data_IF_200015247147
#
_entry.id   IF_200015247147
#
_cell.length_a   1.000
_cell.length_b   1.000
_cell.length_c   1.000
_cell.angle_alpha   90.00
_cell.angle_beta   90.00
_cell.angle_gamma   90.00
#
_symmetry.space_group_name_H-M   'P 1'
#
loop_
_entity.id
_entity.type
_entity.pdbx_description
1 polymer ?
#
# COMPACT_ATOMS: atom_id res chain seq x y z
N UNK A 1 -0.81 -2.56 -13.49
CA UNK A 1 -1.62 -2.51 -11.92
C UNK A 1 -2.33 -3.56 -11.91
N UNK A 2 -2.09 -4.78 -10.96
CA UNK A 2 -2.70 -6.01 -10.91
C UNK A 2 -3.48 -5.01 -9.51
N UNK A 3 -5.23 -5.40 -9.58
CA UNK A 3 -6.05 -5.50 -8.57
C UNK A 3 -5.68 -6.39 -7.28
N UNK A 4 -5.46 -5.66 -6.18
CA UNK A 4 -5.10 -6.81 -5.09
C UNK A 4 -6.58 -8.22 -4.60
N UNK A 5 -7.27 -7.13 -4.72
CA UNK A 5 -8.90 -8.08 -4.16
C UNK A 5 -9.19 -7.33 -2.85
N UNK A 6 -8.53 -6.37 -2.60
CA UNK A 6 -9.07 -6.06 -1.40
C UNK A 6 -9.32 -4.35 -1.64
N UNK A 7 -10.00 -3.62 -0.91
CA UNK A 7 -10.16 -2.48 -0.78
C UNK A 7 -9.59 -1.62 0.40
N UNK A 8 -9.21 -0.62 0.39
CA UNK A 8 -8.84 0.37 1.36
C UNK A 8 -10.39 0.68 2.33
N UNK A 9 -9.92 1.47 3.31
CA UNK A 9 -10.49 1.65 4.42
C UNK A 9 -12.05 2.54 3.95
N UNK A 10 -11.74 3.36 3.16
CA UNK A 10 -12.77 4.32 2.04
C UNK A 10 -13.49 3.27 1.03
N UNK A 11 -13.47 1.78 0.91
CA UNK A 11 -14.13 1.28 -0.22
C UNK A 11 -13.09 1.96 -1.79
N UNK A 12 -12.12 1.95 -1.63
CA UNK A 12 -11.59 1.91 -2.44
C UNK A 12 -10.43 0.87 -2.75
N UNK A 13 -10.65 0.16 -4.66
CA UNK A 13 -9.90 -0.45 -4.89
C UNK A 13 -8.36 -0.32 -4.50
N UNK A 14 -7.84 -1.51 -3.73
CA UNK A 14 -6.39 -1.51 -3.58
C UNK A 14 -5.49 -2.19 -5.20
N UNK A 15 -4.57 -1.39 -5.63
CA UNK A 15 -3.55 -2.33 -6.49
C UNK A 15 -2.06 -2.31 -6.26
N UNK A 16 -1.50 -3.37 -7.30
CA UNK A 16 -0.28 -3.17 -7.00
C UNK A 16 0.41 -1.73 -7.26
N UNK A 17 1.43 -1.69 -6.09
CA UNK A 17 2.27 -0.34 -6.15
C UNK A 17 1.81 1.03 -5.23
N UNK A 18 0.18 0.57 -4.86
CA UNK A 18 -0.61 1.73 -4.03
C UNK A 18 0.58 1.95 -2.94
N UNK A 19 0.78 3.66 -2.51
CA UNK A 19 1.33 4.17 -1.45
C UNK A 19 -0.46 3.70 -0.42
N UNK A 20 -0.22 3.22 0.88
CA UNK A 20 -1.35 3.27 1.73
C UNK A 20 -0.53 4.09 2.81
N UNK A 21 -1.24 4.64 3.58
CA UNK A 21 -1.51 5.86 4.85
C UNK A 21 -2.14 5.37 6.09
N UNK A 22 -1.69 5.67 7.01
CA UNK A 22 -2.83 5.37 8.22
C UNK A 22 -2.78 6.45 8.48
N UNK A 23 -3.60 6.34 9.70
CA UNK A 23 -4.16 7.62 10.83
C UNK A 23 -2.70 7.79 11.82
N UNK A 24 -1.86 7.57 11.55
CA UNK A 24 -0.45 7.73 12.75
C UNK A 24 0.32 8.27 11.31
N UNK A 25 0.74 8.19 10.42
CA UNK A 25 1.15 8.80 9.50
C UNK A 25 1.99 8.01 9.23
N UNK A 26 2.06 6.63 9.29
CA UNK A 26 2.86 5.72 8.56
C UNK A 26 2.57 5.53 6.70
N UNK A 27 3.46 4.79 6.15
CA UNK A 27 3.60 4.88 4.71
C UNK A 27 3.48 3.41 4.47
N UNK A 28 2.71 3.01 3.72
CA UNK A 28 3.00 1.35 3.40
C UNK A 28 3.03 1.10 1.56
N UNK A 29 3.99 0.64 0.81
CA UNK A 29 3.82 0.26 -0.50
C UNK A 29 3.45 -1.29 -0.37
N UNK A 30 2.56 -1.05 -1.30
CA UNK A 30 1.67 -2.43 -2.11
C UNK A 30 2.25 -3.20 -2.75
N UNK A 31 2.98 -4.58 -2.69
CA UNK A 31 3.95 -5.39 -3.55
C UNK A 31 3.71 -6.69 -3.75
N UNK A 32 3.55 -7.13 -4.69
CA UNK A 32 3.32 -8.69 -4.93
C UNK A 32 4.44 -9.42 -4.65
N UNK A 33 5.10 -10.29 -3.54
CA UNK A 33 5.75 -11.47 -3.40
C UNK A 33 5.62 -12.50 -3.01
N UNK A 34 5.98 -13.34 -3.86
CA UNK A 34 6.05 -14.62 -4.13
C UNK A 34 4.38 -15.11 -4.63
N UNK A 35 3.72 -14.27 -5.13
CA UNK A 35 2.09 -14.61 -5.81
C UNK A 35 0.88 -13.86 -4.94
N UNK A 36 1.38 -13.70 -3.41
CA UNK A 36 0.82 -12.79 -2.50
C UNK A 36 0.97 -11.27 -2.27
N UNK A 37 0.05 -10.79 -1.79
CA UNK A 37 -0.22 -9.30 -1.84
C UNK A 37 0.76 -8.89 -0.49
N UNK A 38 1.56 -7.92 -0.29
CA UNK A 38 1.92 -7.79 0.62
C UNK A 38 1.56 -5.89 0.69
N UNK A 39 2.01 -5.47 2.12
CA UNK A 39 2.20 -3.91 2.19
C UNK A 39 3.24 -3.76 3.30
N UNK A 40 4.20 -3.21 2.71
CA UNK A 40 5.89 -2.99 3.11
C UNK A 40 5.97 -1.92 3.59
N UNK A 41 5.88 -1.59 5.05
CA UNK A 41 6.75 -0.56 5.51
C UNK A 41 7.62 -0.41 6.39
N UNK A 42 8.70 0.39 6.43
CA UNK A 42 10.08 0.66 7.13
C UNK A 42 11.40 -0.91 6.78
N UNK A 43 11.00 -1.82 5.42
CA UNK A 43 11.61 -2.90 5.16
C UNK A 43 10.47 -3.80 6.28
N UNK A 44 9.46 -3.92 6.75
CA UNK A 44 8.73 -4.87 7.47
C UNK A 44 7.63 -5.27 6.63
N UNK A 45 7.25 -6.42 6.06
CA UNK A 45 5.46 -7.03 5.37
C UNK A 45 4.82 -7.25 6.16
N UNK A 46 3.44 -6.67 6.36
CA UNK A 46 2.54 -6.53 6.58
C UNK A 46 1.50 -7.29 5.84
N UNK A 47 0.25 -8.05 6.27
CA UNK A 47 -0.66 -8.48 5.84
C UNK A 47 -1.86 -7.26 5.29
N UNK A 48 -1.51 -7.13 3.83
CA UNK A 48 -2.74 -6.37 2.85
C UNK A 48 -3.61 -5.68 3.67
N UNK A 49 -4.41 -6.91 4.16
CA UNK A 49 -6.38 -7.16 4.27
C UNK A 49 -6.25 -5.94 5.98
N UNK A 50 -5.04 -6.44 6.71
CA UNK A 50 -4.74 -5.86 8.16
C UNK A 50 -4.36 -4.31 7.65
N UNK A 51 -3.75 -4.01 6.89
CA UNK A 51 -3.28 -2.80 6.52
C UNK A 51 -4.41 -2.21 5.90
N UNK A 52 -4.92 -2.22 5.14
CA UNK A 52 -6.02 -1.77 4.31
C UNK A 52 -7.59 -1.36 5.25
N UNK A 53 -7.86 -2.19 6.22
CA UNK A 53 -8.44 -1.82 7.54
C UNK A 53 -8.09 -1.05 8.13
N UNK A 54 -6.73 0.07 8.24
CA UNK A 54 -6.51 1.21 9.06
C UNK A 54 -5.46 2.20 8.02
N UNK A 55 -5.80 1.81 6.77
CA UNK A 55 -5.25 2.71 6.16
C UNK A 55 -5.88 3.40 4.33
N UNK A 56 -5.60 4.05 4.34
CA UNK A 56 -6.34 4.49 2.70
C UNK A 56 -5.32 4.94 1.76
N UNK A 57 -5.25 4.57 0.59
CA UNK A 57 -5.10 4.82 -0.48
C UNK A 57 -4.69 6.69 -0.48
N UNK A 58 -3.56 7.27 -0.28
CA UNK A 58 -3.28 8.56 -0.65
C UNK A 58 -2.31 8.68 -2.06
N UNK A 59 -1.63 7.36 -3.04
CA UNK A 59 -1.59 7.73 -4.17
C UNK A 59 -0.61 6.75 -4.30
N UNK A 60 -0.22 6.87 -5.48
CA UNK A 60 0.45 5.77 -6.49
C UNK A 60 1.88 6.16 -7.16
N UNK A 61 2.80 5.42 -6.68
CA UNK A 61 4.40 6.10 -6.94
C UNK A 61 3.94 6.32 -8.70
N UNK A 62 3.51 5.94 -9.38
CA UNK A 62 3.35 7.16 -10.53
C UNK A 62 2.93 8.81 -10.33
N UNK A 63 2.22 8.64 -9.72
CA UNK A 63 1.82 10.21 -9.67
C UNK A 63 2.96 10.96 -8.67
N UNK A 64 3.37 10.04 -7.69
CA UNK A 64 4.47 10.72 -6.51
C UNK A 64 6.01 10.35 -6.54
N UNK A 65 6.60 9.98 -7.79
CA UNK A 65 8.26 9.41 -7.92
C UNK A 65 9.02 9.90 -6.68
N UNK A 66 8.81 10.81 -5.73
CA UNK A 66 9.20 11.52 -4.95
C UNK A 66 9.07 10.89 -3.80
N UNK A 67 8.38 9.94 -3.20
CA UNK A 67 8.02 9.09 -2.02
C UNK A 67 8.70 8.16 -2.24
N UNK A 68 9.07 7.81 -3.51
CA UNK A 68 10.23 6.31 -3.58
C UNK A 68 11.77 6.38 -3.42
N UNK A 69 11.85 7.79 -3.49
CA UNK A 69 13.34 8.02 -3.61
C UNK A 69 14.29 8.43 -2.52
N UNK A 70 13.55 8.54 -1.13
CA UNK A 70 14.43 8.71 -0.01
C UNK A 70 14.66 6.84 0.62
N UNK A 71 15.74 6.73 -0.11
CA UNK A 71 16.11 5.26 0.56
C UNK A 71 17.79 5.72 0.84
#
# INVERSE_FOLDING_TARGET
>A
MQYTGVNDIGGEEIYERDILRDKFGEYYLVKLVDGEFVAEADGEMYDLEDVAGIAGIISNIYENPELVSKR
#
